data_IF_633015552855
#
_entry.id   IF_633015552855
#
_cell.length_a   1.000
_cell.length_b   1.000
_cell.length_c   1.000
_cell.angle_alpha   90.00
_cell.angle_beta   90.00
_cell.angle_gamma   90.00
#
_symmetry.space_group_name_H-M   'P 1'
#
loop_
_entity.id
_entity.type
_entity.pdbx_description
1 polymer ?
#
# COMPACT_ATOMS: atom_id res chain seq x y z
N UNK A 1 -47.05 0.14 -51.19
CA UNK A 1 -46.34 -0.78 -49.24
C UNK A 1 -44.60 -0.68 -49.39
N UNK A 2 -44.28 0.73 -48.47
CA UNK A 2 -42.70 0.94 -48.37
C UNK A 2 -42.30 0.43 -47.07
N UNK A 3 -42.05 -0.90 -46.88
CA UNK A 3 -41.50 -1.02 -45.17
C UNK A 3 -39.99 -0.55 -45.04
N UNK A 4 -40.32 0.58 -43.62
CA UNK A 4 -39.64 1.22 -43.34
C UNK A 4 -39.14 0.03 -42.22
N UNK A 5 -37.88 -0.26 -42.37
CA UNK A 5 -36.95 -1.19 -40.80
C UNK A 5 -36.40 -0.22 -39.89
N UNK A 6 -37.04 -0.28 -38.87
CA UNK A 6 -36.24 0.64 -37.84
C UNK A 6 -35.16 -0.53 -37.26
N UNK A 7 -34.33 0.09 -37.66
CA UNK A 7 -32.12 -0.34 -36.87
C UNK A 7 -32.57 0.30 -35.78
N UNK A 8 -32.82 -0.27 -34.41
CA UNK A 8 -32.80 0.08 -33.06
C UNK A 8 -30.87 -0.54 -32.72
N UNK A 9 -30.33 0.46 -33.05
CA UNK A 9 -29.00 0.88 -32.45
C UNK A 9 -28.92 0.38 -30.58
N UNK A 10 -28.96 -0.27 -30.13
CA UNK A 10 -28.75 -0.84 -28.83
C UNK A 10 -27.06 -0.14 -28.36
N UNK A 11 -27.13 0.91 -27.91
CA UNK A 11 -25.60 1.44 -27.35
C UNK A 11 -25.31 0.42 -26.04
N UNK A 12 -24.24 -0.21 -26.33
CA UNK A 12 -23.80 -0.68 -25.47
C UNK A 12 -22.97 0.37 -24.74
N UNK A 13 -23.56 0.87 -23.81
CA UNK A 13 -23.02 1.38 -22.91
C UNK A 13 -21.63 0.81 -22.11
N UNK A 14 -20.56 1.04 -22.63
CA UNK A 14 -19.27 -0.03 -21.17
C UNK A 14 -19.47 0.12 -20.05
N UNK A 15 -19.46 -0.59 -19.36
CA UNK A 15 -19.40 -0.05 -17.75
C UNK A 15 -18.53 0.59 -17.25
N UNK A 16 -18.84 2.03 -16.46
CA UNK A 16 -17.63 2.66 -16.29
C UNK A 16 -17.04 1.75 -15.45
N UNK A 17 -15.36 1.98 -15.93
CA UNK A 17 -14.51 0.61 -14.71
C UNK A 17 -14.82 1.50 -12.95
N UNK A 18 -15.06 0.82 -12.54
CA UNK A 18 -15.15 0.62 -10.95
C UNK A 18 -13.76 1.12 -10.22
N UNK A 19 -14.04 2.63 -9.73
CA UNK A 19 -12.64 3.51 -9.41
C UNK A 19 -12.14 2.87 -7.97
N UNK A 20 -10.92 2.52 -8.52
CA UNK A 20 -9.86 1.24 -7.39
C UNK A 20 -9.24 2.11 -6.61
N UNK A 21 -9.09 1.65 -5.37
CA UNK A 21 -8.33 2.24 -4.16
C UNK A 21 -6.83 1.10 -3.57
N UNK A 22 -6.36 1.43 -3.86
CA UNK A 22 -4.95 0.43 -3.88
C UNK A 22 -3.87 0.63 -2.64
N UNK A 23 -4.41 -0.44 -1.11
CA UNK A 23 -3.25 0.41 -0.49
C UNK A 23 -1.73 -1.16 -0.25
N UNK A 24 -1.12 -0.73 -0.40
CA UNK A 24 0.31 -1.62 -0.37
C UNK A 24 1.09 -1.41 0.95
N UNK A 25 1.21 -2.92 1.80
CA UNK A 25 1.37 -2.77 3.24
C UNK A 25 2.67 -3.44 3.17
N UNK A 26 4.00 -3.44 3.47
CA UNK A 26 5.12 -3.73 4.00
C UNK A 26 5.01 -4.76 5.10
N UNK A 27 6.17 -5.78 5.47
CA UNK A 27 5.92 -6.59 6.59
C UNK A 27 6.76 -5.85 8.04
N UNK A 28 6.21 -6.43 9.01
CA UNK A 28 6.85 -5.68 10.11
C UNK A 28 8.74 -6.52 10.29
N UNK A 29 9.39 -6.08 10.65
CA UNK A 29 10.81 -6.45 11.39
C UNK A 29 10.43 -7.61 12.46
N UNK A 30 11.84 -8.49 12.38
CA UNK A 30 10.94 -9.83 13.64
C UNK A 30 11.50 -9.57 14.82
N UNK A 31 11.24 -9.47 16.24
CA UNK A 31 11.05 -9.28 17.83
C UNK A 31 12.35 -8.89 17.69
N UNK A 32 13.36 -9.97 17.36
CA UNK A 32 14.69 -10.66 18.51
C UNK A 32 15.39 -8.92 17.29
N UNK A 33 15.18 -8.96 16.23
CA UNK A 33 15.92 -7.23 15.89
C UNK A 33 15.70 -6.13 16.48
N UNK A 34 13.80 -6.31 16.43
CA UNK A 34 13.45 -5.00 17.60
C UNK A 34 14.27 -5.24 18.87
N UNK A 35 14.31 -5.74 19.42
CA UNK A 35 15.18 -6.16 20.79
C UNK A 35 16.22 -5.85 20.76
N UNK A 36 17.09 -5.53 20.17
CA UNK A 36 18.34 -5.28 19.85
C UNK A 36 18.76 -3.83 19.39
N UNK A 37 17.76 -3.17 19.51
CA UNK A 37 17.63 -1.17 19.37
C UNK A 37 17.20 -0.68 20.54
N UNK A 38 17.55 0.19 20.41
CA UNK A 38 17.38 0.89 21.88
C UNK A 38 15.55 1.83 21.58
N UNK A 39 15.34 1.96 23.11
CA UNK A 39 13.55 1.83 22.55
C UNK A 39 12.81 2.59 21.97
N UNK A 40 13.31 3.84 21.73
CA UNK A 40 12.89 5.11 20.82
C UNK A 40 12.97 4.57 19.45
N UNK A 41 13.83 3.67 18.81
CA UNK A 41 14.17 2.93 17.32
C UNK A 41 13.30 1.89 17.39
N UNK A 42 12.37 1.15 18.53
CA UNK A 42 12.18 -0.22 17.79
C UNK A 42 10.30 0.33 17.20
N UNK A 43 10.50 0.20 16.04
CA UNK A 43 9.27 0.77 15.22
C UNK A 43 8.44 -0.43 15.39
N UNK A 44 8.47 -1.55 14.52
CA UNK A 44 8.00 -2.70 15.03
C UNK A 44 7.73 -3.83 16.35
N UNK A 45 7.87 -2.97 17.21
CA UNK A 45 7.42 -3.66 18.59
C UNK A 45 6.20 -3.80 18.69
N UNK A 46 5.27 -3.56 17.89
CA UNK A 46 4.11 -3.91 17.49
C UNK A 46 3.89 -4.41 16.17
N UNK A 47 3.70 -5.57 15.79
CA UNK A 47 3.64 -6.75 14.53
C UNK A 47 2.69 -5.84 13.45
N UNK A 48 1.16 -5.14 14.25
CA UNK A 48 0.21 -4.80 13.58
C UNK A 48 0.44 -2.90 13.19
N UNK A 49 1.61 -2.33 12.94
CA UNK A 49 1.54 -1.23 12.94
C UNK A 49 0.76 -1.02 11.48
N UNK A 50 1.51 -1.75 10.02
CA UNK A 50 1.13 -1.32 8.69
C UNK A 50 0.05 -2.25 8.84
N UNK A 51 -0.08 -3.10 9.34
CA UNK A 51 -1.69 -3.68 9.31
C UNK A 51 -2.61 -2.53 9.81
N UNK A 52 -2.64 -2.36 10.96
CA UNK A 52 -3.67 -0.95 11.82
C UNK A 52 -3.79 0.02 11.14
N UNK A 53 -2.69 0.19 10.58
CA UNK A 53 -2.93 1.70 9.60
C UNK A 53 -3.58 1.41 8.17
N UNK A 54 -3.26 0.57 7.55
CA UNK A 54 -3.55 0.17 6.17
C UNK A 54 -5.37 0.11 6.87
N UNK A 55 -5.70 -0.98 7.53
CA UNK A 55 -7.15 -0.94 8.25
C UNK A 55 -7.96 0.28 8.43
N UNK A 56 -7.57 1.17 9.30
CA UNK A 56 -7.55 2.77 8.94
C UNK A 56 -7.97 3.15 8.62
N UNK A 57 -6.77 3.72 6.83
CA UNK A 57 -7.34 3.74 5.73
C UNK A 57 -8.50 2.96 5.29
N UNK A 58 -8.59 1.98 5.04
CA UNK A 58 -9.97 1.03 4.52
C UNK A 58 -10.75 1.59 5.23
N UNK A 59 -11.16 2.16 6.00
CA UNK A 59 -12.17 2.32 6.97
C UNK A 59 -12.59 4.20 6.69
N UNK A 60 -11.51 4.74 6.58
CA UNK A 60 -11.68 6.32 6.16
C UNK A 60 -11.95 6.42 4.50
N UNK A 61 -11.34 5.64 3.69
CA UNK A 61 -11.60 5.07 2.08
C UNK A 61 -13.66 4.52 2.07
N UNK A 62 -13.83 4.09 3.01
CA UNK A 62 -15.40 3.75 3.04
C UNK A 62 -15.97 4.59 3.42
N UNK A 63 -15.81 5.67 4.18
CA UNK A 63 -16.52 6.95 4.73
C UNK A 63 -16.67 8.16 3.73
N UNK A 64 -15.39 8.02 3.06
CA UNK A 64 -15.80 8.84 1.81
C UNK A 64 -16.22 8.78 0.66
N UNK A 65 -16.35 7.27 0.19
CA UNK A 65 -16.50 6.68 -1.42
C UNK A 65 -17.79 5.52 -0.85
N UNK A 66 -17.92 5.19 0.20
CA UNK A 66 -19.32 3.82 0.51
C UNK A 66 -18.89 2.73 0.68
N UNK A 67 -19.60 1.69 1.50
CA UNK A 67 -18.99 1.02 1.96
C UNK A 67 -18.96 -0.20 0.70
N UNK A 68 -19.06 0.22 -0.34
CA UNK A 68 -19.14 -1.04 -1.59
C UNK A 68 -17.82 -0.48 -2.36
N UNK A 69 -17.18 0.66 -1.83
CA UNK A 69 -15.82 1.08 -2.45
C UNK A 69 -14.44 0.06 -2.75
N UNK A 70 -14.47 -0.16 -4.16
CA UNK A 70 -13.54 -1.01 -4.54
C UNK A 70 -12.03 -1.10 -3.95
N UNK A 71 -11.45 -1.83 -2.63
CA UNK A 71 -10.18 -1.92 -1.79
C UNK A 71 -9.27 -2.78 -2.34
N UNK A 72 -8.68 -2.67 -2.99
CA UNK A 72 -7.57 -3.87 -2.96
C UNK A 72 -5.98 -3.49 -2.20
N UNK A 73 -6.05 -5.06 -1.45
CA UNK A 73 -5.07 -4.54 -0.38
C UNK A 73 -3.58 -5.50 -0.57
N UNK A 74 -2.83 -4.98 -1.15
CA UNK A 74 -1.64 -6.15 -1.57
C UNK A 74 -0.60 -5.88 -0.03
N UNK A 75 -0.10 -7.22 0.49
CA UNK A 75 0.34 -7.49 1.63
C UNK A 75 1.56 -7.86 1.40
N UNK A 76 2.89 -7.93 1.88
CA UNK A 76 4.23 -8.78 1.87
C UNK A 76 3.74 -9.53 2.95
N UNK A 77 3.74 -11.06 2.63
CA UNK A 77 3.30 -12.15 3.26
C UNK A 77 4.28 -12.27 4.32
N UNK A 78 5.90 -12.43 3.51
CA UNK A 78 6.48 -13.37 4.34
C UNK A 78 7.06 -12.47 5.91
N UNK A 79 6.65 -11.62 6.10
CA UNK A 79 7.10 -10.95 7.12
C UNK A 79 6.46 -11.42 8.58
N UNK A 80 4.88 -11.44 7.69
CA UNK A 80 3.97 -11.32 9.23
C UNK A 80 4.13 -13.46 9.47
N UNK A 81 4.41 -13.80 8.20
CA UNK A 81 4.50 -15.24 8.50
C UNK A 81 5.79 -15.82 9.78
N UNK A 82 7.00 -14.83 9.56
CA UNK A 82 7.73 -14.94 9.78
C UNK A 82 8.03 -14.66 11.60
N UNK A 83 7.33 -13.12 11.72
CA UNK A 83 7.16 -12.59 12.53
C UNK A 83 5.92 -13.54 13.48
N UNK A 84 5.00 -14.18 13.09
CA UNK A 84 3.83 -15.23 13.68
C UNK A 84 4.23 -16.17 14.12
N UNK A 85 5.32 -16.96 13.61
CA UNK A 85 6.42 -17.69 14.03
C UNK A 85 6.92 -17.45 15.19
N UNK A 86 8.01 -16.44 15.17
CA UNK A 86 8.67 -16.23 16.20
C UNK A 86 7.39 -15.64 17.87
N UNK A 87 6.59 -15.09 17.42
CA UNK A 87 5.27 -14.62 18.41
C UNK A 87 4.32 -15.55 18.87
N UNK A 88 4.46 -16.93 18.05
CA UNK A 88 3.53 -18.56 18.29
C UNK A 88 2.06 -17.77 17.71
N UNK A 89 1.54 -16.52 17.06
CA UNK A 89 0.67 -16.28 16.67
C UNK A 89 0.32 -16.06 15.16
N UNK A 90 -0.90 -16.53 14.61
CA UNK A 90 -1.83 -16.83 13.13
C UNK A 90 -1.65 -15.39 12.81
N UNK A 91 -1.17 -14.95 12.64
CA UNK A 91 -0.83 -12.75 11.83
C UNK A 91 -1.87 -13.36 10.73
N UNK A 92 -1.00 -14.10 9.76
CA UNK A 92 -1.91 -13.90 8.36
C UNK A 92 -2.99 -14.11 8.71
N UNK A 93 -3.67 -14.90 9.05
CA UNK A 93 -5.18 -15.24 9.28
C UNK A 93 -5.61 -14.36 10.39
N UNK A 94 -5.24 -13.30 11.12
CA UNK A 94 -5.64 -12.36 11.78
C UNK A 94 -5.63 -10.62 10.13
N UNK A 95 -4.85 -11.07 9.53
CA UNK A 95 -4.96 -10.17 8.99
C UNK A 95 -6.08 -10.64 7.69
N UNK A 96 -6.41 -11.94 7.29
CA UNK A 96 -7.41 -12.17 6.17
C UNK A 96 -8.66 -12.15 6.67
N UNK A 97 -8.75 -11.88 7.69
CA UNK A 97 -10.12 -11.81 9.05
C UNK A 97 -10.64 -10.29 8.85
N UNK A 98 -9.47 -9.41 9.13
CA UNK A 98 -9.11 -7.98 8.74
C UNK A 98 -9.94 -7.54 6.98
N UNK A 99 -9.41 -8.26 6.18
CA UNK A 99 -9.78 -8.35 4.27
C UNK A 99 -11.24 -8.35 4.42
N UNK A 100 -11.56 -9.38 5.23
CA UNK A 100 -12.90 -10.04 4.89
C UNK A 100 -14.28 -8.64 5.42
N UNK A 101 -13.70 -8.51 6.37
CA UNK A 101 -14.54 -7.46 7.45
C UNK A 101 -14.22 -5.95 6.53
N UNK A 102 -13.86 -6.03 6.01
CA UNK A 102 -13.85 -4.30 5.16
C UNK A 102 -14.30 -4.47 3.73
N UNK A 103 -14.24 -6.13 3.23
CA UNK A 103 -15.26 -6.77 1.93
C UNK A 103 -13.68 -5.87 1.03
N UNK A 104 -12.12 -5.65 1.82
CA UNK A 104 -10.91 -5.42 0.48
C UNK A 104 -10.49 -7.03 -0.26
N UNK A 105 -10.15 -6.64 -1.26
CA UNK A 105 -9.51 -7.97 -1.88
C UNK A 105 -8.21 -8.06 -1.90
N UNK A 106 -7.60 -9.18 -0.79
CA UNK A 106 -6.43 -9.05 0.00
C UNK A 106 -5.90 -10.37 -1.32
N UNK A 107 -4.56 -9.46 -1.83
CA UNK A 107 -3.49 -10.09 -2.59
C UNK A 107 -1.96 -10.05 -1.68
N UNK A 108 -2.00 -11.68 -1.10
CA UNK A 108 -0.27 -11.94 -0.56
C UNK A 108 0.78 -11.68 -1.69
N UNK A 109 1.62 -10.77 -1.50
CA UNK A 109 3.03 -11.06 -2.31
C UNK A 109 4.03 -11.01 -1.35
N UNK A 110 5.30 -11.83 -2.37
CA UNK A 110 6.85 -12.00 -1.63
C UNK A 110 7.57 -11.33 -1.99
N UNK A 111 7.55 -10.56 -3.15
CA UNK A 111 8.74 -9.66 -4.05
C UNK A 111 8.15 -8.35 -4.31
N UNK A 112 9.49 -7.25 -5.08
CA UNK A 112 8.38 -5.84 -5.41
C UNK A 112 8.33 -6.67 -6.76
N UNK A 113 8.39 -7.55 -7.54
CA UNK A 113 7.71 -7.71 -9.03
C UNK A 113 6.62 -7.98 -8.84
N UNK A 114 6.37 -8.73 -7.94
CA UNK A 114 4.57 -9.41 -7.73
C UNK A 114 4.08 -8.26 -7.02
N UNK A 115 4.24 -7.28 -6.16
CA UNK A 115 3.70 -5.81 -5.69
C UNK A 115 3.41 -5.15 -7.20
N UNK A 116 4.46 -5.11 -7.99
CA UNK A 116 4.20 -4.08 -9.30
C UNK A 116 3.21 -4.83 -10.15
N UNK A 117 3.67 -6.21 -10.81
CA UNK A 117 2.44 -7.03 -10.97
C UNK A 117 1.17 -6.72 -10.63
N UNK A 118 1.04 -6.93 -9.02
CA UNK A 118 -0.21 -6.22 -8.53
C UNK A 118 -1.17 -5.20 -8.99
N UNK A 119 -0.27 -4.08 -8.98
CA UNK A 119 -0.80 -2.85 -9.22
C UNK A 119 -1.20 -2.94 -10.70
N UNK A 120 -0.37 -3.33 -11.52
CA UNK A 120 -0.44 -3.44 -12.66
C UNK A 120 -1.81 -4.15 -13.26
N UNK A 121 -2.19 -5.04 -12.57
CA UNK A 121 -3.39 -5.33 -12.82
C UNK A 121 -4.93 -4.28 -12.30
N UNK A 122 -4.90 -3.53 -11.25
CA UNK A 122 -5.16 -2.54 -11.34
C UNK A 122 -6.10 -1.71 -12.71
N UNK A 123 -7.07 -1.08 -12.47
CA UNK A 123 -7.55 0.02 -13.43
C UNK A 123 -8.10 1.27 -12.97
N UNK A 124 -7.91 2.23 -13.28
CA UNK A 124 -8.60 3.73 -12.88
C UNK A 124 -8.75 3.96 -11.26
N UNK A 125 -6.90 3.32 -10.91
CA UNK A 125 -6.33 3.66 -9.18
C UNK A 125 -6.57 5.23 -8.89
N UNK A 126 -7.27 5.40 -8.49
CA UNK A 126 -8.14 6.92 -7.39
C UNK A 126 -7.29 7.09 -6.34
N UNK A 127 -6.83 6.64 -5.43
CA UNK A 127 -6.25 6.20 -4.50
C UNK A 127 -5.25 4.95 -4.48
N UNK A 128 -4.03 5.80 -3.95
CA UNK A 128 -2.83 4.47 -3.87
C UNK A 128 -2.18 4.98 -2.31
N UNK A 129 -1.86 4.01 -1.42
CA UNK A 129 -1.16 4.34 -0.25
C UNK A 129 -0.39 2.73 0.05
N UNK A 130 0.86 3.38 0.77
CA UNK A 130 2.03 2.92 1.06
C UNK A 130 2.10 2.66 2.66
N UNK A 131 1.84 1.70 3.36
CA UNK A 131 2.60 1.68 4.84
C UNK A 131 3.37 0.24 4.88
N UNK A 132 4.82 1.38 5.03
CA UNK A 132 5.75 -0.28 5.80
C UNK A 132 7.18 1.07 5.40
N UNK A 133 8.40 -0.21 5.97
CA UNK A 133 9.35 0.56 6.20
C UNK A 133 10.17 1.25 4.76
N UNK A 134 11.12 2.33 4.74
CA UNK A 134 11.65 2.71 3.33
C UNK A 134 12.76 3.46 3.62
N UNK A 135 13.11 3.80 2.51
CA UNK A 135 14.51 4.84 2.69
C UNK A 135 13.68 5.91 1.28
N UNK A 136 14.67 6.75 1.26
CA UNK A 136 14.46 7.87 0.16
C UNK A 136 14.37 6.96 -1.41
N UNK A 137 15.23 5.52 -1.49
CA UNK A 137 14.83 5.11 -2.96
C UNK A 137 14.38 4.13 -2.98
N UNK A 138 13.41 3.37 -2.14
CA UNK A 138 12.94 2.11 -1.84
C UNK A 138 11.92 2.23 -0.85
N UNK A 139 10.63 1.56 -1.47
CA UNK A 139 9.46 1.12 -0.14
C UNK A 139 10.25 -0.19 -0.06
N UNK A 140 10.51 -0.43 1.09
CA UNK A 140 10.78 -1.86 1.70
C UNK A 140 10.08 -2.76 2.12
N UNK A 141 9.93 -3.62 1.33
CA UNK A 141 8.48 -4.61 1.84
C UNK A 141 8.93 -5.74 2.87
N UNK A 142 10.71 -5.99 2.81
CA UNK A 142 10.54 -7.05 3.57
C UNK A 142 11.39 -6.06 5.07
N UNK A 143 11.15 -6.87 6.54
CA UNK A 143 12.24 -6.11 7.46
C UNK A 143 12.28 -7.92 7.87
N UNK A 144 12.15 -8.67 7.57
CA UNK A 144 12.18 -10.22 8.14
C UNK A 144 13.29 -11.17 8.28
N UNK A 145 14.56 -10.70 7.28
CA UNK A 145 15.69 -11.19 7.44
C UNK A 145 16.37 -11.45 7.58
N UNK A 146 17.40 -12.54 7.73
CA UNK A 146 17.73 -13.24 9.24
C UNK A 146 19.28 -12.07 9.36
N UNK A 147 19.07 -11.49 8.67
CA UNK A 147 20.73 -10.37 9.07
C UNK A 147 19.55 -8.85 9.10
N UNK A 148 20.02 -8.79 10.65
CA UNK A 148 19.48 -6.81 10.85
C UNK A 148 19.45 -6.17 9.44
N UNK A 149 18.55 -5.25 9.60
CA UNK A 149 18.11 -4.64 9.06
C UNK A 149 18.75 -4.22 7.23
N UNK A 150 18.90 -6.02 6.59
CA UNK A 150 19.06 -5.83 5.51
C UNK A 150 17.33 -6.38 5.29
N UNK A 151 16.99 -5.60 4.10
CA UNK A 151 15.89 -6.30 3.36
C UNK A 151 16.01 -7.22 2.15
N UNK A 152 15.21 -8.01 1.92
CA UNK A 152 15.65 -9.09 0.26
C UNK A 152 14.01 -8.75 -0.28
N UNK A 153 13.29 -8.01 -0.04
CA UNK A 153 11.79 -7.69 -1.00
C UNK A 153 11.59 -5.89 -0.77
N UNK A 154 12.32 -5.22 -2.04
CA UNK A 154 11.67 -3.98 -2.13
C UNK A 154 10.86 -3.79 -3.28
N UNK A 155 10.85 -2.36 -3.74
CA UNK A 155 10.30 -1.60 -4.88
C UNK A 155 11.06 -0.60 -4.93
N UNK A 156 12.37 -0.34 -6.08
CA UNK A 156 13.36 0.77 -5.79
C UNK A 156 12.89 1.85 -6.88
N UNK A 157 12.93 2.80 -6.73
CA UNK A 157 12.56 3.72 -7.53
C UNK A 157 12.78 3.31 -9.08
N UNK A 158 14.02 2.78 -9.57
CA UNK A 158 14.43 2.81 -10.99
C UNK A 158 13.42 1.12 -11.27
N UNK A 159 12.26 1.01 -10.62
CA UNK A 159 11.50 -0.23 -10.77
C UNK A 159 9.95 0.21 -11.17
N UNK A 160 10.08 1.78 -10.97
CA UNK A 160 8.70 2.24 -11.23
C UNK A 160 8.85 2.61 -12.76
N UNK A 161 9.84 1.92 -13.37
CA UNK A 161 9.68 1.92 -15.19
C UNK A 161 9.14 1.28 -15.78
N UNK A 162 8.15 -0.41 -14.49
CA UNK A 162 8.02 -1.84 -14.51
C UNK A 162 6.33 -1.03 -14.16
N UNK A 163 6.06 -0.22 -13.61
CA UNK A 163 4.57 0.45 -13.41
C UNK A 163 4.03 0.75 -14.73
N UNK A 164 2.69 0.45 -14.49
CA UNK A 164 2.14 1.19 -16.05
C UNK A 164 1.25 2.21 -15.38
N UNK A 165 1.73 3.02 -16.17
CA UNK A 165 1.13 4.69 -16.01
C UNK A 165 -0.48 4.53 -16.19
N UNK A 166 -0.97 3.60 -17.05
CA UNK A 166 -2.46 3.61 -17.16
C UNK A 166 -3.29 2.77 -16.59
N UNK A 167 -2.62 2.30 -15.20
CA UNK A 167 -3.55 2.17 -13.93
C UNK A 167 -3.70 3.05 -12.90
N UNK A 168 -3.20 4.02 -13.31
CA UNK A 168 -3.83 5.02 -12.98
C UNK A 168 -4.87 6.15 -12.88
N UNK A 169 -5.58 6.87 -11.96
CA UNK A 169 -6.71 7.67 -13.00
C UNK A 169 -5.67 9.26 -12.95
N UNK A 170 -5.40 10.17 -13.78
CA UNK A 170 -4.93 11.31 -14.06
C UNK A 170 -5.10 12.43 -12.89
N UNK A 171 -6.05 11.97 -11.91
CA UNK A 171 -6.23 12.94 -10.54
C UNK A 171 -6.09 12.15 -9.57
N UNK A 172 -5.15 10.68 -9.60
CA UNK A 172 -5.03 9.85 -8.30
C UNK A 172 -4.38 10.48 -7.47
N UNK A 173 -4.69 10.50 -5.95
CA UNK A 173 -4.09 10.64 -4.73
C UNK A 173 -3.77 9.63 -4.53
N UNK A 174 -1.86 9.87 -4.16
CA UNK A 174 -0.95 8.73 -3.81
C UNK A 174 -0.46 9.40 -2.55
N UNK A 175 -0.29 8.86 -1.83
CA UNK A 175 0.34 8.71 -0.49
C UNK A 175 1.23 7.73 -0.02
N UNK A 176 2.61 7.67 0.57
CA UNK A 176 3.53 7.05 1.41
C UNK A 176 3.91 7.77 2.75
N UNK A 177 3.20 6.68 3.36
CA UNK A 177 3.81 6.94 4.88
C UNK A 177 5.11 6.01 5.29
N UNK A 178 5.70 6.07 4.35
CA UNK A 178 7.17 5.48 4.93
C UNK A 178 7.75 6.58 5.05
N UNK A 179 9.36 6.34 5.80
CA UNK A 179 10.29 7.92 6.01
C UNK A 179 10.89 7.51 4.91
N UNK A 180 11.55 9.14 4.77
CA UNK A 180 12.31 9.72 3.54
C UNK A 180 11.81 9.63 2.09
N UNK A 181 10.38 9.06 1.94
CA UNK A 181 10.10 8.99 0.46
C UNK A 181 9.79 10.17 -0.38
N UNK A 182 9.57 11.43 0.56
CA UNK A 182 9.50 12.64 -0.38
C UNK A 182 11.12 13.02 -0.84
N UNK A 183 12.12 12.62 -0.22
CA UNK A 183 13.37 13.23 -0.79
C UNK A 183 13.66 12.31 -2.01
N UNK A 184 13.42 11.55 -2.76
CA UNK A 184 13.42 11.16 -4.07
C UNK A 184 12.70 10.03 -4.90
N UNK A 185 12.08 9.23 -4.09
CA UNK A 185 11.14 8.39 -4.40
C UNK A 185 9.55 9.46 -5.46
N UNK A 186 9.54 10.30 -4.57
CA UNK A 186 8.35 11.09 -4.98
C UNK A 186 8.78 11.77 -6.29
N UNK A 187 9.77 12.10 -6.21
CA UNK A 187 10.38 13.00 -7.56
C UNK A 187 10.01 12.18 -8.82
N UNK A 188 10.79 10.83 -8.42
CA UNK A 188 10.74 9.70 -9.60
C UNK A 188 9.35 8.60 -9.79
N UNK A 189 8.67 9.26 -8.80
CA UNK A 189 7.28 8.39 -9.05
C UNK A 189 6.30 9.20 -10.23
N UNK A 190 6.54 11.08 -9.68
CA UNK A 190 5.72 11.68 -10.50
C UNK A 190 6.76 11.83 -12.07
N UNK A 191 7.93 11.94 -12.25
CA UNK A 191 8.39 11.46 -13.65
C UNK A 191 7.77 10.45 -13.85
N UNK A 192 7.53 9.21 -13.70
CA UNK A 192 7.66 8.35 -14.63
C UNK A 192 6.10 7.83 -14.50
N UNK A 193 5.24 7.90 -13.58
CA UNK A 193 4.04 7.74 -13.76
C UNK A 193 2.89 8.84 -14.14
N UNK A 194 3.21 10.47 -13.89
CA UNK A 194 2.55 11.44 -14.55
C UNK A 194 1.60 12.20 -13.26
N UNK A 195 1.73 11.38 -12.29
CA UNK A 195 1.07 11.53 -10.69
C UNK A 195 2.09 11.46 -9.62
N UNK A 196 1.66 12.75 -8.62
CA UNK A 196 2.27 13.33 -7.54
C UNK A 196 2.43 12.22 -6.50
N UNK A 197 3.11 11.73 -6.12
CA UNK A 197 3.55 11.23 -4.26
C UNK A 197 3.65 12.33 -3.39
N UNK A 198 2.68 12.08 -2.31
CA UNK A 198 3.05 12.24 -1.19
C UNK A 198 3.92 11.85 -0.24
N UNK A 199 5.05 12.49 -0.08
CA UNK A 199 5.96 11.55 0.22
C UNK A 199 6.82 11.97 1.69
N UNK A 200 7.40 11.42 2.59
CA UNK A 200 7.80 11.89 4.11
C UNK A 200 9.28 12.74 3.49
N UNK A 201 9.31 13.89 4.20
CA UNK A 201 10.59 14.40 4.39
C UNK A 201 11.50 14.47 5.69
N UNK A 202 12.08 13.16 6.40
CA UNK A 202 12.73 12.50 7.07
C UNK A 202 11.71 11.50 8.10
N UNK A 203 11.41 11.07 9.10
CA UNK A 203 10.65 9.57 9.30
C UNK A 203 9.73 10.00 9.75
N UNK A 204 8.70 9.00 9.45
CA UNK A 204 7.44 8.62 9.87
C UNK A 204 7.02 8.41 11.34
N UNK A 205 5.89 8.62 12.04
CA UNK A 205 5.83 8.07 13.48
C UNK A 205 4.38 7.20 13.41
N UNK A 206 4.20 6.03 13.28
CA UNK A 206 3.14 4.61 13.68
C UNK A 206 2.47 5.40 15.35
N UNK A 207 2.75 6.27 16.16
CA UNK A 207 2.72 6.30 17.49
C UNK A 207 1.13 6.90 17.17
N UNK A 208 0.56 7.24 16.44
CA UNK A 208 -0.32 8.20 15.92
C UNK A 208 -1.72 7.50 15.98
N UNK A 209 -1.26 5.89 15.65
CA UNK A 209 -2.67 5.18 15.49
C UNK A 209 -3.21 4.27 16.66
N UNK A 210 -2.47 5.30 18.23
CA UNK A 210 -3.01 4.73 19.45
C UNK A 210 -4.25 5.66 19.85
N UNK A 211 -3.95 7.01 19.06
CA UNK A 211 -5.17 7.97 19.40
C UNK A 211 -6.20 7.71 17.78
N UNK A 212 -6.27 6.99 17.71
CA UNK A 212 -7.21 6.77 15.83
C UNK A 212 -6.53 7.70 14.90
N UNK A 213 -5.31 8.27 14.87
CA UNK A 213 -4.49 8.79 13.53
C UNK A 213 -3.63 8.36 12.38
N UNK A 214 -4.02 8.18 11.32
CA UNK A 214 -2.56 7.82 10.41
C UNK A 214 -1.59 8.67 10.65
N UNK A 215 -0.30 7.86 10.76
CA UNK A 215 1.08 8.48 10.60
C UNK A 215 1.49 9.48 10.24
N UNK A 216 2.17 9.95 11.05
CA UNK A 216 2.85 11.55 11.20
C UNK A 216 4.13 11.49 10.34
N UNK A 217 4.45 12.55 10.22
CA UNK A 217 5.94 12.67 10.10
C UNK A 217 6.53 13.63 10.66
N UNK A 218 8.11 13.15 11.30
CA UNK A 218 8.80 14.41 12.00
C UNK A 218 9.13 15.68 11.31
N UNK A 219 9.25 15.47 10.22
CA UNK A 219 9.64 16.09 8.85
C UNK A 219 8.19 17.38 8.63
N UNK A 220 8.32 17.46 7.33
CA UNK A 220 6.67 17.70 6.44
C UNK A 220 6.79 16.28 5.45
N UNK A 221 5.19 16.61 5.17
CA UNK A 221 5.27 15.78 3.73
C UNK A 221 5.09 16.55 2.43
N UNK A 222 6.13 15.97 1.22
CA UNK A 222 6.64 16.72 0.20
C UNK A 222 5.22 16.04 -0.97
N UNK A 223 4.43 17.56 -1.42
CA UNK A 223 3.26 17.23 -2.07
C UNK A 223 3.69 17.32 -3.70
#
# INVERSE_FOLDING_TARGET
MKLWAFLLLFAFGLPASAKEHVILCGGPALRKWENLRVERDRHDRWWANFIRASTMRMDELHRAYGKDASITWIVYRPGYVLRGQEDSQPYTTWIEKQATKRKAKLIWISTGDQAIAAINRQRDIINFDFFGHSNKHCFLLDYGSAVMAVSQAWIHERDLRKVRRGAFNKFATCQSYGCHTGESMSQVWKSQLGIKLIGARGKTDYAALTFGKLPTVSGIWIR
#
